data_IF_109059909459
#
_entry.id   IF_109059909459
#
_cell.length_a   1.000
_cell.length_b   1.000
_cell.length_c   1.000
_cell.angle_alpha   90.00
_cell.angle_beta   90.00
_cell.angle_gamma   90.00
#
_symmetry.space_group_name_H-M   'P 1'
#
loop_
_entity.id
_entity.type
_entity.pdbx_description
1 polymer ?
#
# COMPACT_ATOMS: atom_id res chain seq x y z
N UNK A 1 -36.46 -17.59 1.81
CA UNK A 1 -37.26 -16.96 1.29
C UNK A 1 -36.21 -15.37 0.49
N UNK A 2 -37.07 -15.22 -0.48
CA UNK A 2 -36.58 -14.08 -1.25
C UNK A 2 -35.45 -13.95 -1.83
N UNK A 3 -35.42 -14.64 -3.19
CA UNK A 3 -34.52 -14.16 -4.38
C UNK A 3 -35.18 -13.32 -5.12
N UNK A 4 -34.45 -11.90 -5.53
CA UNK A 4 -35.06 -11.21 -6.60
C UNK A 4 -33.72 -11.02 -7.49
N UNK A 5 -34.18 -11.45 -8.91
CA UNK A 5 -33.09 -11.65 -10.84
C UNK A 5 -34.17 -10.50 -11.03
N UNK A 6 -33.72 -10.11 -12.24
CA UNK A 6 -33.65 -9.56 -13.56
C UNK A 6 -33.81 -7.99 -13.59
N UNK A 7 -32.95 -7.44 -14.40
CA UNK A 7 -32.52 -7.51 -16.11
C UNK A 7 -33.48 -5.75 -16.38
N UNK A 8 -33.15 -5.02 -17.41
CA UNK A 8 -31.97 -5.16 -18.85
C UNK A 8 -32.01 -3.88 -19.06
N UNK A 9 -30.98 -3.35 -20.44
CA UNK A 9 -30.48 -2.53 -21.03
C UNK A 9 -31.42 -1.82 -21.89
N UNK A 10 -31.00 -0.80 -22.41
CA UNK A 10 -31.27 -0.03 -23.28
C UNK A 10 -29.71 0.74 -23.75
N UNK A 11 -29.83 0.60 -25.22
CA UNK A 11 -28.94 1.17 -26.23
C UNK A 11 -29.30 2.89 -26.42
N UNK A 12 -28.34 3.93 -26.85
CA UNK A 12 -28.03 4.64 -27.80
C UNK A 12 -26.97 5.34 -28.03
N UNK A 13 -26.94 5.36 -29.55
CA UNK A 13 -25.44 5.62 -30.47
C UNK A 13 -25.20 6.76 -30.66
N UNK A 14 -24.05 7.14 -30.65
CA UNK A 14 -22.85 7.75 -31.46
C UNK A 14 -22.75 9.59 -31.48
N UNK A 15 -21.98 9.74 -31.23
CA UNK A 15 -20.95 10.82 -32.54
C UNK A 15 -20.07 11.50 -31.90
N UNK A 16 -19.27 10.88 -32.85
CA UNK A 16 -17.59 12.08 -33.08
C UNK A 16 -17.60 13.11 -32.63
N UNK A 17 -15.97 13.65 -32.26
CA UNK A 17 -15.44 14.60 -32.21
C UNK A 17 -14.25 14.56 -32.61
N UNK A 18 -13.64 14.42 -33.60
CA UNK A 18 -12.49 14.62 -33.87
C UNK A 18 -11.59 15.32 -33.35
N UNK A 19 -10.22 15.07 -32.09
CA UNK A 19 -9.64 16.10 -31.01
C UNK A 19 -8.30 15.88 -31.39
N UNK A 20 -7.21 16.74 -32.24
CA UNK A 20 -5.95 16.63 -32.37
C UNK A 20 -4.92 15.84 -31.55
N UNK A 21 -4.03 14.68 -31.88
CA UNK A 21 -3.06 13.66 -31.20
C UNK A 21 -1.97 14.76 -31.16
N UNK A 22 -1.77 14.71 -29.74
CA UNK A 22 0.12 15.41 -29.35
C UNK A 22 0.26 14.14 -29.65
N UNK A 23 1.84 13.97 -30.17
CA UNK A 23 2.90 13.24 -30.49
C UNK A 23 3.17 13.04 -29.27
N UNK A 24 3.09 12.09 -28.46
CA UNK A 24 4.59 11.74 -27.48
C UNK A 24 3.80 10.60 -26.94
N UNK A 25 3.41 9.76 -28.01
CA UNK A 25 3.37 8.27 -27.82
C UNK A 25 4.34 7.72 -26.66
N UNK A 26 4.35 7.29 -26.11
CA UNK A 26 5.11 6.43 -25.10
C UNK A 26 4.36 5.26 -25.21
N UNK A 27 5.50 3.91 -26.46
CA UNK A 27 4.47 2.75 -26.50
C UNK A 27 3.76 2.19 -25.44
N UNK A 28 2.14 1.94 -25.51
CA UNK A 28 1.57 1.07 -24.66
C UNK A 28 1.17 -0.33 -24.35
N UNK A 29 2.82 -0.75 -23.98
CA UNK A 29 2.40 -2.47 -24.33
C UNK A 29 1.63 -2.77 -22.79
N UNK A 30 0.99 -3.39 -22.68
CA UNK A 30 0.21 -3.99 -21.47
C UNK A 30 1.48 -5.26 -21.26
N UNK A 31 1.62 -5.26 -19.63
CA UNK A 31 2.81 -6.32 -19.26
C UNK A 31 2.48 -7.62 -19.94
N UNK A 32 3.14 -8.07 -20.31
CA UNK A 32 2.75 -9.71 -20.67
C UNK A 32 3.22 -10.26 -19.35
N UNK A 33 2.03 -10.78 -18.60
CA UNK A 33 1.75 -11.41 -17.41
C UNK A 33 2.92 -12.91 -17.88
N UNK A 34 2.95 -13.40 -18.81
CA UNK A 34 3.41 -14.54 -19.24
C UNK A 34 5.35 -14.48 -19.25
N UNK A 35 5.43 -14.96 -18.50
CA UNK A 35 7.21 -15.84 -18.17
C UNK A 35 7.49 -15.32 -17.26
N UNK A 36 7.04 -15.94 -15.87
CA UNK A 36 8.23 -16.30 -15.05
C UNK A 36 9.00 -17.06 -15.56
N UNK A 37 10.15 -15.87 -15.67
CA UNK A 37 11.46 -16.99 -15.02
C UNK A 37 11.45 -16.41 -14.07
N UNK A 38 10.88 -17.70 -12.91
CA UNK A 38 11.56 -17.87 -11.36
C UNK A 38 13.02 -17.76 -11.53
N UNK A 39 13.49 -16.30 -11.18
CA UNK A 39 15.02 -16.35 -10.81
C UNK A 39 15.26 -16.27 -9.38
N UNK A 40 14.63 -18.16 -8.65
CA UNK A 40 14.80 -18.26 -7.44
C UNK A 40 15.83 -17.63 -6.37
N UNK A 41 17.40 -17.47 -7.05
CA UNK A 41 18.42 -16.66 -6.89
C UNK A 41 18.46 -15.28 -6.28
N UNK A 42 17.29 -14.52 -6.44
CA UNK A 42 17.16 -12.92 -6.66
C UNK A 42 16.62 -12.74 -4.58
N UNK A 43 15.78 -13.37 -4.45
CA UNK A 43 15.30 -13.09 -2.93
C UNK A 43 15.88 -13.84 -1.81
N UNK A 44 16.75 -13.36 -1.03
CA UNK A 44 17.08 -14.06 -0.06
C UNK A 44 16.00 -13.66 1.24
N UNK A 45 15.95 -14.42 1.87
CA UNK A 45 14.81 -14.03 3.30
C UNK A 45 16.28 -13.84 4.27
N UNK A 46 15.29 -12.42 5.08
CA UNK A 46 16.17 -11.45 5.69
C UNK A 46 15.76 -12.15 7.18
N UNK A 47 14.13 -12.23 7.45
CA UNK A 47 13.37 -12.90 8.31
C UNK A 47 11.94 -12.93 8.61
N UNK A 48 12.03 -14.47 9.00
CA UNK A 48 10.39 -14.56 8.47
C UNK A 48 9.51 -14.77 9.90
N UNK A 49 8.61 -15.31 10.57
CA UNK A 49 7.54 -15.45 11.72
C UNK A 49 7.19 -14.04 11.57
N UNK A 50 6.87 -12.88 10.85
CA UNK A 50 6.18 -11.65 11.19
C UNK A 50 4.57 -12.18 11.30
N UNK A 51 4.51 -11.44 12.09
CA UNK A 51 2.35 -11.98 12.10
C UNK A 51 1.97 -10.92 11.17
N UNK A 52 1.32 -11.35 9.92
CA UNK A 52 0.73 -10.46 9.10
C UNK A 52 0.69 -9.20 9.37
N UNK A 53 2.06 -8.78 8.30
CA UNK A 53 3.12 -7.81 8.55
C UNK A 53 2.60 -6.99 7.42
N UNK A 54 2.46 -5.42 7.44
CA UNK A 54 1.58 -4.60 6.57
C UNK A 54 2.61 -3.72 5.69
N UNK A 55 3.72 -3.25 6.88
CA UNK A 55 4.76 -2.52 6.49
C UNK A 55 5.64 -2.06 6.97
N UNK A 56 6.55 -1.28 5.98
CA UNK A 56 8.17 -1.71 6.93
C UNK A 56 8.84 0.04 6.48
N UNK A 57 9.80 0.35 7.32
CA UNK A 57 10.72 1.03 7.17
C UNK A 57 12.39 1.13 8.00
N UNK A 58 13.16 1.55 7.19
CA UNK A 58 14.28 1.15 7.56
C UNK A 58 15.35 2.39 7.90
N UNK A 59 15.49 2.16 9.15
CA UNK A 59 15.96 3.45 10.05
C UNK A 59 17.94 4.00 9.46
N UNK A 60 18.43 4.87 10.06
CA UNK A 60 19.60 5.13 9.15
C UNK A 60 20.91 4.04 10.32
N UNK A 61 20.45 3.50 10.82
CA UNK A 61 21.17 2.56 11.84
C UNK A 61 21.31 0.93 10.88
N UNK A 62 20.03 1.01 9.69
CA UNK A 62 19.93 -0.69 9.34
C UNK A 62 18.71 -1.37 9.96
N UNK A 63 17.84 -0.77 11.25
CA UNK A 63 17.18 -1.36 11.39
C UNK A 63 15.90 -1.72 10.66
N UNK A 64 14.75 -2.52 10.43
CA UNK A 64 13.94 -2.38 9.72
C UNK A 64 12.82 -2.65 11.13
N UNK A 65 11.68 -1.41 10.83
CA UNK A 65 10.48 -0.91 11.60
C UNK A 65 9.71 -1.94 10.76
N UNK A 66 9.23 -2.56 11.45
CA UNK A 66 7.50 -3.56 10.95
C UNK A 66 6.13 -3.46 11.63
N UNK A 67 5.31 -2.82 10.73
CA UNK A 67 3.78 -3.10 11.10
C UNK A 67 3.28 -4.89 11.35
N UNK A 68 2.67 -4.77 12.80
CA UNK A 68 1.72 -6.11 12.49
C UNK A 68 0.29 -5.93 12.72
N UNK A 69 -0.66 -6.70 11.92
CA UNK A 69 -2.06 -6.21 12.23
C UNK A 69 -2.58 -7.51 13.31
N UNK A 70 -1.50 -8.57 13.45
CA UNK A 70 -1.89 -9.55 14.45
C UNK A 70 -2.81 -10.38 14.25
N UNK A 71 -3.58 -11.08 15.22
CA UNK A 71 -4.37 -12.22 15.09
C UNK A 71 -5.71 -11.38 14.76
N UNK A 72 -6.09 -10.60 15.08
CA UNK A 72 -7.39 -9.74 14.89
C UNK A 72 -8.05 -9.80 16.19
N UNK A 73 -6.63 -9.52 17.06
CA UNK A 73 -7.83 -9.61 18.98
C UNK A 73 -6.87 -8.36 19.21
N UNK A 74 -6.90 -7.29 18.96
CA UNK A 74 -6.78 -6.07 19.41
C UNK A 74 -5.38 -6.04 19.54
N UNK A 75 -4.70 -7.04 19.27
CA UNK A 75 -2.92 -7.56 19.54
C UNK A 75 -2.01 -6.73 18.21
N UNK A 76 -2.45 -6.15 17.55
CA UNK A 76 -1.64 -5.12 16.45
C UNK A 76 0.00 -4.91 16.89
N UNK A 77 0.92 -4.56 16.64
CA UNK A 77 2.23 -4.51 17.61
C UNK A 77 3.30 -4.15 15.98
N UNK A 78 4.21 -3.22 16.45
CA UNK A 78 5.39 -2.79 15.64
C UNK A 78 6.30 -3.34 16.43
N UNK A 79 6.67 -4.16 15.57
CA UNK A 79 8.16 -4.71 15.83
C UNK A 79 9.57 -4.07 15.23
N UNK A 80 11.31 -4.27 15.58
CA UNK A 80 12.19 -4.29 14.76
C UNK A 80 12.81 -5.18 14.58
N UNK A 81 13.67 -5.47 13.85
CA UNK A 81 13.97 -6.41 12.73
C UNK A 81 15.58 -5.89 12.88
N UNK A 82 16.66 -6.77 13.67
CA UNK A 82 17.71 -6.36 13.50
C UNK A 82 18.86 -6.90 12.65
N UNK A 83 19.76 -6.58 12.52
CA UNK A 83 20.79 -7.18 11.44
C UNK A 83 21.13 -8.52 11.07
N UNK A 84 21.30 -8.91 12.10
CA UNK A 84 21.42 -10.48 12.99
C UNK A 84 20.06 -11.41 12.38
N UNK A 85 18.90 -10.78 12.15
CA UNK A 85 17.40 -11.28 11.71
C UNK A 85 16.87 -11.44 13.19
N UNK A 86 17.06 -11.04 14.50
CA UNK A 86 16.41 -10.64 15.69
C UNK A 86 15.40 -9.91 15.86
N UNK A 87 14.20 -10.59 16.18
CA UNK A 87 12.80 -9.63 15.85
C UNK A 87 12.29 -9.07 17.84
N UNK A 88 12.44 -8.04 17.81
CA UNK A 88 11.92 -7.42 18.89
C UNK A 88 10.66 -7.00 18.94
N UNK A 89 9.89 -6.85 19.73
CA UNK A 89 8.03 -6.31 20.04
C UNK A 89 8.80 -4.77 20.24
N UNK A 90 8.50 -3.77 19.98
CA UNK A 90 8.89 -2.45 20.56
C UNK A 90 7.31 -1.48 21.26
N UNK A 91 6.66 -1.79 20.35
CA UNK A 91 4.79 -1.34 20.44
C UNK A 91 4.11 -2.60 20.63
N UNK A 92 2.60 -2.38 21.34
CA UNK A 92 1.88 -3.04 21.46
C UNK A 92 0.23 -2.68 21.67
N UNK A 93 -0.22 -3.62 21.63
CA UNK A 93 -1.90 -3.38 21.71
C UNK A 93 -2.58 -2.00 20.90
N UNK A 94 -2.24 -2.46 19.35
CA UNK A 94 -3.01 -1.79 18.48
C UNK A 94 -4.42 -2.46 17.44
N UNK A 95 -5.12 -1.38 17.81
CA UNK A 95 -6.27 -2.02 16.90
C UNK A 95 -6.14 -3.03 15.98
N UNK A 96 -6.80 -4.22 16.05
CA UNK A 96 -6.82 -5.64 15.17
C UNK A 96 -7.95 -5.87 15.14
N UNK A 97 -8.66 -6.83 14.32
CA UNK A 97 -10.06 -6.93 14.03
C UNK A 97 -10.04 -7.95 12.87
N UNK A 98 -10.84 -8.91 12.89
CA UNK A 98 -11.90 -9.50 11.87
C UNK A 98 -12.63 -9.08 11.23
N UNK A 99 -12.61 -8.23 9.86
CA UNK A 99 -13.47 -7.50 8.95
C UNK A 99 -15.00 -8.57 8.82
N UNK A 100 -16.02 -8.24 8.89
CA UNK A 100 -17.27 -9.06 7.91
C UNK A 100 -16.95 -9.66 6.43
N UNK A 101 -16.05 -9.53 6.25
CA UNK A 101 -15.98 -10.09 5.13
C UNK A 101 -14.48 -11.28 4.63
N UNK A 102 -14.35 -11.35 6.18
CA UNK A 102 -13.23 -12.21 6.58
C UNK A 102 -11.72 -11.87 6.78
N UNK A 103 -11.64 -10.25 6.57
CA UNK A 103 -10.61 -10.05 6.15
C UNK A 103 -9.71 -9.34 7.55
N UNK A 104 -8.65 -9.47 7.93
CA UNK A 104 -7.90 -9.12 9.19
C UNK A 104 -7.81 -7.36 8.81
N UNK A 105 -7.86 -6.65 9.27
CA UNK A 105 -7.60 -5.42 9.42
C UNK A 105 -7.07 -4.87 10.86
N UNK A 106 -6.39 -4.20 10.78
CA UNK A 106 -4.99 -3.26 11.51
C UNK A 106 -4.02 -2.48 11.29
N UNK A 107 -3.19 -2.61 11.69
CA UNK A 107 -2.05 -1.05 11.09
C UNK A 107 -1.81 -1.34 9.53
N UNK A 108 -1.73 0.09 9.17
CA UNK A 108 -1.04 0.06 8.23
C UNK A 108 0.08 0.13 7.99
N UNK A 109 0.78 0.73 6.64
CA UNK A 109 2.51 1.40 6.82
C UNK A 109 3.12 2.29 7.89
N UNK A 110 4.19 2.16 8.39
CA UNK A 110 5.43 2.81 9.15
C UNK A 110 6.25 4.02 8.28
N UNK A 111 6.42 5.01 8.77
CA UNK A 111 7.56 5.87 8.61
C UNK A 111 8.79 6.08 9.13
N UNK A 112 10.04 6.00 8.77
CA UNK A 112 10.84 6.46 9.85
C UNK A 112 11.30 7.59 9.37
N UNK A 113 11.57 8.34 10.04
CA UNK A 113 11.97 9.87 9.94
C UNK A 113 13.05 10.34 11.40
N UNK A 114 14.38 10.40 11.05
CA UNK A 114 15.10 11.07 12.32
C UNK A 114 14.57 10.93 13.75
N UNK A 115 14.60 9.91 14.15
CA UNK A 115 14.07 9.00 15.29
C UNK A 115 12.73 9.25 15.65
N UNK A 116 11.67 9.59 14.79
CA UNK A 116 10.73 9.47 14.96
C UNK A 116 9.89 8.16 13.99
N UNK A 117 9.10 7.90 14.29
CA UNK A 117 8.37 6.28 13.70
C UNK A 117 6.78 6.94 13.89
N UNK A 118 6.43 7.33 12.36
CA UNK A 118 5.17 7.31 12.24
C UNK A 118 3.85 6.37 11.81
N UNK A 119 3.31 5.59 12.32
CA UNK A 119 2.37 4.69 12.60
C UNK A 119 1.41 5.04 11.88
N UNK A 120 0.75 4.09 10.87
CA UNK A 120 -0.58 4.14 10.77
C UNK A 120 -1.15 3.04 11.55
N UNK A 121 -2.35 3.38 12.12
CA UNK A 121 -3.69 2.34 12.43
C UNK A 121 -4.74 2.77 11.74
N UNK A 122 -5.07 1.53 10.16
CA UNK A 122 -5.78 1.89 9.17
C UNK A 122 -7.17 1.87 9.75
N UNK A 123 -7.34 0.31 10.89
CA UNK A 123 -8.21 0.13 11.58
C UNK A 123 -8.88 1.33 12.39
N UNK A 124 -8.32 2.16 12.99
CA UNK A 124 -8.93 3.04 13.81
C UNK A 124 -9.06 4.31 13.20
N UNK A 125 -8.32 4.35 12.08
CA UNK A 125 -8.25 5.63 11.59
C UNK A 125 -7.27 6.73 11.94
N UNK A 126 -5.95 6.43 12.81
CA UNK A 126 -5.24 7.35 13.89
C UNK A 126 -3.83 7.08 12.72
N UNK A 127 -2.78 8.27 13.04
CA UNK A 127 -1.41 8.32 12.97
C UNK A 127 -0.52 8.56 14.34
N UNK A 128 0.07 7.68 14.73
CA UNK A 128 0.42 7.38 16.08
C UNK A 128 2.40 8.46 15.47
N UNK A 129 2.67 8.86 16.63
CA UNK A 129 3.53 9.55 16.58
C UNK A 129 4.63 9.03 17.38
N UNK A 130 5.96 7.99 17.22
CA UNK A 130 6.45 7.67 18.44
C UNK A 130 8.11 8.29 18.25
N UNK A 131 8.64 8.69 19.23
CA UNK A 131 10.08 8.73 19.66
C UNK A 131 11.07 7.64 19.58
N UNK A 132 11.39 7.31 18.80
CA UNK A 132 12.27 5.96 18.91
C UNK A 132 13.88 6.01 18.66
N UNK A 133 14.17 7.59 19.00
CA UNK A 133 15.92 8.13 19.06
C UNK A 133 16.97 7.23 19.93
N UNK A 134 15.75 7.38 21.26
CA UNK A 134 16.73 6.60 22.55
C UNK A 134 16.29 4.79 22.09
N UNK A 135 15.67 4.38 21.14
CA UNK A 135 15.22 2.83 21.07
C UNK A 135 16.57 1.70 21.63
N UNK A 136 16.73 0.87 22.66
CA UNK A 136 17.65 -0.15 22.66
C UNK A 136 17.05 -1.39 22.06
N UNK A 137 18.35 -2.54 22.26
CA UNK A 137 17.74 -3.79 22.27
C UNK A 137 17.32 -3.86 23.23
N UNK A 138 16.03 -4.94 23.30
CA UNK A 138 15.84 -5.55 24.84
C UNK A 138 15.12 -4.75 25.65
N UNK A 139 14.57 -3.59 25.53
CA UNK A 139 13.59 -3.01 26.40
C UNK A 139 12.54 -3.46 26.06
N UNK A 140 11.40 -3.32 27.30
CA UNK A 140 10.17 -3.63 27.37
C UNK A 140 9.44 -3.08 26.37
N UNK A 141 8.19 -3.97 25.42
CA UNK A 141 7.03 -3.28 25.12
C UNK A 141 6.74 -2.15 25.25
N UNK A 142 6.12 -0.85 24.99
CA UNK A 142 5.82 0.44 25.33
C UNK A 142 4.29 0.09 24.85
N UNK A 143 3.06 0.07 25.42
CA UNK A 143 1.61 0.06 24.74
C UNK A 143 1.30 1.29 24.06
N UNK A 144 0.31 1.01 23.11
CA UNK A 144 0.24 2.07 22.03
C UNK A 144 -1.24 2.87 22.88
N UNK A 145 -1.34 2.95 23.62
CA UNK A 145 -2.26 3.48 24.77
C UNK A 145 -1.04 4.85 25.14
N UNK A 146 -0.18 4.64 25.59
CA UNK A 146 1.24 5.50 26.01
C UNK A 146 1.72 6.34 24.64
N UNK A 147 1.71 6.25 23.17
CA UNK A 147 1.86 6.90 22.27
C UNK A 147 1.20 8.33 21.75
N UNK A 148 1.48 9.23 21.72
CA UNK A 148 0.43 10.32 21.01
C UNK A 148 0.54 10.28 19.21
N UNK A 149 -1.43 10.80 19.23
CA UNK A 149 -1.29 10.15 17.96
C UNK A 149 -2.28 11.78 17.49
N UNK A 150 -2.97 11.32 16.41
CA UNK A 150 -3.36 12.62 15.60
C UNK A 150 -4.91 11.57 15.30
N UNK A 151 -5.97 12.14 15.33
CA UNK A 151 -7.18 11.30 15.11
C UNK A 151 -7.47 11.49 13.65
N UNK A 152 -7.75 11.02 12.63
CA UNK A 152 -8.24 11.34 11.41
C UNK A 152 -9.32 10.61 11.01
N UNK A 153 -9.66 9.31 11.47
CA UNK A 153 -11.02 8.71 11.25
C UNK A 153 -12.26 9.78 10.95
N UNK A 154 -12.38 10.73 12.38
CA UNK A 154 -13.48 10.93 12.10
C UNK A 154 -13.87 12.13 10.79
N UNK A 155 -12.42 12.88 10.99
CA UNK A 155 -12.42 14.05 9.48
C UNK A 155 -12.59 13.27 8.38
N UNK A 156 -12.10 12.33 7.76
CA UNK A 156 -12.47 11.87 6.73
C UNK A 156 -13.72 11.37 6.46
N UNK A 157 -14.55 10.66 7.83
CA UNK A 157 -15.82 10.84 7.56
C UNK A 157 -16.97 11.90 7.15
N UNK A 158 -15.98 12.91 7.83
CA UNK A 158 -16.85 14.36 7.37
C UNK A 158 -16.97 14.90 6.41
N UNK A 159 -15.66 13.79 5.43
CA UNK A 159 -15.89 14.89 4.22
C UNK A 159 -16.52 13.70 2.67
N UNK A 160 -17.04 12.27 3.53
CA UNK A 160 -18.25 11.86 2.51
C UNK A 160 -17.52 11.71 1.50
N UNK A 161 -16.19 10.67 1.15
CA UNK A 161 -15.56 10.47 0.16
C UNK A 161 -15.95 9.41 -0.41
N UNK A 162 -16.46 8.81 0.93
CA UNK A 162 -16.62 7.21 -0.13
C UNK A 162 -18.41 6.97 0.14
N UNK A 163 -18.68 5.76 -0.55
CA UNK A 163 -20.32 4.99 -0.54
C UNK A 163 -19.78 3.45 -0.14
N UNK A 164 -20.56 2.58 0.62
CA UNK A 164 -20.35 3.57 1.91
C UNK A 164 -19.36 4.13 2.80
N UNK A 165 -19.50 5.15 3.86
CA UNK A 165 -18.02 5.84 4.70
C UNK A 165 -17.18 4.63 4.79
N UNK A 166 -16.28 4.83 4.70
CA UNK A 166 -14.98 4.24 4.54
C UNK A 166 -13.87 4.68 5.10
N UNK A 167 -12.75 4.35 6.15
CA UNK A 167 -11.36 4.59 6.19
C UNK A 167 -10.52 3.72 6.47
N UNK A 168 -9.39 3.73 5.76
CA UNK A 168 -8.36 2.34 6.15
C UNK A 168 -7.06 3.13 5.78
N UNK A 169 -6.35 3.84 6.75
CA UNK A 169 -4.89 4.86 6.03
C UNK A 169 -4.05 3.54 5.84
N UNK A 170 -3.68 3.61 4.76
CA UNK A 170 -2.69 2.17 4.14
C UNK A 170 -1.52 2.73 4.03
N UNK A 171 -1.04 3.86 3.32
CA UNK A 171 0.70 4.17 3.39
C UNK A 171 0.93 5.65 3.25
N UNK A 172 2.09 6.06 3.67
CA UNK A 172 2.02 7.43 3.75
C UNK A 172 3.67 7.85 3.46
N UNK A 173 3.45 8.97 2.98
CA UNK A 173 4.75 9.69 2.63
C UNK A 173 5.05 11.11 2.92
N UNK A 174 6.30 11.60 2.86
CA UNK A 174 6.84 13.19 3.16
C UNK A 174 6.29 14.32 2.06
N UNK A 175 5.65 14.72 2.20
CA UNK A 175 5.81 15.88 0.66
C UNK A 175 6.66 17.29 1.00
N UNK A 176 6.98 17.36 -0.03
CA UNK A 176 7.69 18.80 -0.05
C UNK A 176 7.84 19.90 0.48
N UNK A 177 7.16 20.39 1.94
CA UNK A 177 6.02 20.96 2.64
C UNK A 177 6.61 20.42 4.38
N UNK A 178 7.15 19.57 4.09
CA UNK A 178 7.59 18.54 5.58
C UNK A 178 6.37 18.11 6.12
N UNK A 179 5.47 18.04 5.83
CA UNK A 179 4.01 17.27 5.73
C UNK A 179 3.49 16.16 5.58
N UNK A 180 2.90 15.43 6.09
CA UNK A 180 2.93 13.58 5.50
C UNK A 180 1.59 14.15 4.79
N UNK A 181 1.71 12.86 3.54
CA UNK A 181 0.59 12.79 2.99
C UNK A 181 0.32 10.98 2.74
N UNK A 182 -1.46 10.93 3.35
CA UNK A 182 -1.68 9.41 3.12
C UNK A 182 -2.58 9.13 2.69
N UNK A 183 -2.34 7.74 1.96
CA UNK A 183 -3.54 7.34 1.58
C UNK A 183 -4.40 6.40 2.08
N UNK A 184 -5.55 6.93 2.25
CA UNK A 184 -6.75 6.03 2.85
C UNK A 184 -7.22 5.13 1.41
N UNK A 185 -7.25 3.97 1.97
CA UNK A 185 -7.67 2.83 0.90
C UNK A 185 -9.19 2.68 1.11
N UNK A 186 -9.61 3.17 2.28
CA UNK A 186 -11.18 3.06 2.17
C UNK A 186 -11.68 4.36 1.89
N UNK A 187 -11.27 5.84 2.09
CA UNK A 187 -11.57 6.85 1.37
C UNK A 187 -11.76 7.02 -0.02
N UNK A 188 -10.96 6.20 -0.68
CA UNK A 188 -10.31 6.57 -2.12
C UNK A 188 -9.71 8.20 -2.42
N UNK A 189 -9.05 8.54 -1.38
CA UNK A 189 -8.45 9.56 -1.39
C UNK A 189 -6.93 9.84 -0.70
N UNK A 190 -6.05 10.95 -1.02
CA UNK A 190 -4.82 11.15 -0.50
C UNK A 190 -5.09 11.97 0.72
N UNK A 191 -4.87 12.12 2.43
CA UNK A 191 -5.41 12.63 3.07
C UNK A 191 -3.82 13.30 3.73
N UNK A 192 -3.77 14.72 3.50
CA UNK A 192 -2.96 15.71 4.09
C UNK A 192 -2.87 15.89 5.65
N UNK A 193 -1.94 15.65 6.53
CA UNK A 193 -1.42 16.18 7.87
C UNK A 193 -0.60 17.39 7.98
N UNK A 194 -1.01 18.45 8.27
CA UNK A 194 0.06 19.21 8.93
C UNK A 194 0.42 18.92 10.08
N UNK A 195 1.96 19.15 10.11
CA UNK A 195 2.50 18.27 11.47
C UNK A 195 2.76 19.49 12.28
N UNK A 196 3.04 20.47 12.02
CA UNK A 196 2.84 21.69 12.90
C UNK A 196 1.53 22.04 13.25
N UNK A 197 0.31 22.19 12.77
CA UNK A 197 -0.58 22.37 13.35
C UNK A 197 -1.44 20.76 13.95
N UNK A 198 -1.64 20.02 13.52
CA UNK A 198 -1.89 18.40 13.68
C UNK A 198 -3.34 18.82 13.14
N UNK A 199 -3.58 19.32 11.82
CA UNK A 199 -4.96 19.40 11.30
C UNK A 199 -4.69 18.97 9.99
N UNK A 200 -5.13 17.42 9.74
CA UNK A 200 -5.89 17.24 8.23
C UNK A 200 -6.25 17.91 7.09
N UNK A 201 -6.59 17.36 6.12
CA UNK A 201 -7.33 18.14 4.77
C UNK A 201 -7.45 16.92 3.50
N UNK A 202 -8.04 17.12 2.89
CA UNK A 202 -8.21 16.30 1.67
C UNK A 202 -7.27 16.98 0.57
N UNK A 203 -6.69 16.17 0.54
CA UNK A 203 -5.08 16.74 -0.58
C UNK A 203 -5.68 16.07 -2.31
N UNK A 204 -6.24 15.04 -2.19
CA UNK A 204 -6.68 14.56 -3.59
C UNK A 204 -8.04 13.81 -3.08
N UNK A 205 -8.74 13.49 -4.02
CA UNK A 205 -9.62 12.56 -4.11
C UNK A 205 -9.06 11.74 -5.52
N UNK A 206 -9.29 10.62 -5.53
CA UNK A 206 -9.11 9.92 -6.98
C UNK A 206 -10.47 9.18 -7.08
N UNK A 207 -10.93 9.41 -8.45
CA UNK A 207 -11.72 9.03 -9.37
C UNK A 207 -12.29 7.62 -9.23
N UNK A 208 -13.27 7.07 -9.37
CA UNK A 208 -13.60 5.86 -9.64
C UNK A 208 -12.90 5.06 -10.97
N UNK A 209 -12.57 3.99 -11.08
CA UNK A 209 -11.98 3.47 -12.35
C UNK A 209 -13.35 3.66 -13.55
N UNK A 210 -14.69 2.59 -13.04
CA UNK A 210 -15.62 3.02 -13.30
C UNK A 210 -16.65 2.57 -12.55
N UNK A 211 -17.88 3.16 -12.64
CA UNK A 211 -18.96 3.16 -11.83
C UNK A 211 -18.96 2.16 -10.62
N UNK A 212 -18.70 0.84 -11.27
CA UNK A 212 -18.87 -0.08 -10.04
C UNK A 212 -17.43 -0.43 -9.47
N UNK A 213 -16.30 0.12 -10.13
CA UNK A 213 -14.68 -0.45 -9.12
C UNK A 213 -14.51 0.80 -8.46
N UNK A 214 -13.89 1.01 -7.46
CA UNK A 214 -13.08 1.77 -7.16
C UNK A 214 -11.96 2.01 -7.19
N UNK A 215 -10.97 2.70 -7.04
CA UNK A 215 -9.31 2.80 -6.88
C UNK A 215 -8.78 1.96 -6.02
N UNK A 216 -8.90 2.41 -4.84
CA UNK A 216 -7.75 1.94 -3.68
C UNK A 216 -7.06 1.96 -3.92
N UNK A 217 -6.85 3.27 -3.51
CA UNK A 217 -4.84 3.94 -2.99
C UNK A 217 -4.11 2.95 -2.21
N UNK A 218 -3.06 2.32 -2.31
CA UNK A 218 -2.14 2.29 -1.82
C UNK A 218 -0.35 2.59 -1.62
N UNK A 219 0.20 2.38 -1.99
CA UNK A 219 1.65 2.75 -1.45
C UNK A 219 1.81 4.19 -2.45
N UNK A 220 2.00 5.10 -1.51
CA UNK A 220 2.71 6.75 -2.56
C UNK A 220 3.95 7.02 -1.97
N UNK A 221 4.58 7.90 -2.66
CA UNK A 221 6.36 8.45 -2.52
C UNK A 221 5.63 10.08 -2.87
N UNK A 222 6.79 10.42 -2.93
CA UNK A 222 7.11 12.04 -3.31
C UNK A 222 8.12 11.71 -4.37
N UNK A 223 7.92 12.06 -5.37
CA UNK A 223 9.00 12.21 -6.44
C UNK A 223 9.47 13.43 -6.60
N UNK A 224 10.47 14.59 -6.07
CA UNK A 224 10.48 15.92 -6.78
C UNK A 224 9.50 16.69 -7.13
N UNK A 225 8.62 16.74 -7.59
CA UNK A 225 7.47 17.53 -8.68
C UNK A 225 6.38 16.68 -8.01
N UNK A 226 5.83 15.54 -7.64
CA UNK A 226 4.85 14.86 -8.57
C UNK A 226 4.52 13.98 -7.32
N UNK A 227 3.62 13.24 -6.15
CA UNK A 227 3.25 12.38 -5.66
C UNK A 227 3.38 11.00 -6.87
N UNK A 228 3.49 9.81 -6.41
CA UNK A 228 3.13 8.18 -7.45
C UNK A 228 2.71 7.43 -6.46
N UNK A 229 0.92 6.93 -6.90
CA UNK A 229 0.16 6.05 -5.93
C UNK A 229 -0.18 5.09 -6.87
N UNK A 230 -0.09 3.47 -5.98
CA UNK A 230 -0.37 3.00 -6.43
C UNK A 230 -1.56 2.80 -6.23
N UNK A 231 -2.63 1.61 -7.26
CA UNK A 231 -3.95 1.44 -7.32
C UNK A 231 -4.26 0.00 -6.52
N UNK A 232 -4.81 -0.66 -5.52
CA UNK A 232 -5.22 -2.11 -5.62
C UNK A 232 -6.33 -2.38 -6.35
N UNK A 233 -7.45 -1.65 -6.48
CA UNK A 233 -8.48 -1.56 -7.06
C UNK A 233 -9.46 -2.19 -6.25
N UNK A 234 -11.18 -1.82 -6.60
CA UNK A 234 -11.89 -2.73 -5.51
C UNK A 234 -12.20 -4.24 -6.39
N UNK A 235 -13.19 -5.17 -5.71
CA UNK A 235 -13.16 -6.70 -6.19
C UNK A 235 -14.51 -6.07 -7.58
N UNK A 236 -13.81 -6.91 -8.78
CA UNK A 236 -13.26 -8.14 -8.74
C UNK A 236 -11.66 -8.37 -8.76
N UNK A 237 -11.12 -7.20 -8.76
CA UNK A 237 -9.83 -7.25 -8.74
C UNK A 237 -8.97 -7.39 -10.31
N UNK A 238 -9.74 -6.91 -11.17
CA UNK A 238 -9.56 -7.20 -12.51
C UNK A 238 -8.25 -7.18 -12.90
N UNK A 239 -7.65 -8.54 -13.39
CA UNK A 239 -6.02 -8.21 -14.56
C UNK A 239 -5.98 -6.73 -15.44
N UNK A 240 -4.91 -6.40 -14.86
CA UNK A 240 -4.79 -5.31 -15.93
C UNK A 240 -5.24 -3.54 -15.22
N UNK A 241 -6.09 -3.74 -14.21
CA UNK A 241 -7.52 -2.52 -14.13
C UNK A 241 -6.76 -1.43 -12.65
N UNK A 242 -5.26 -2.25 -12.22
CA UNK A 242 -4.90 -1.38 -10.98
C UNK A 242 -3.75 -0.45 -12.11
N UNK A 243 -3.29 0.78 -11.13
CA UNK A 243 -2.57 1.44 -12.17
C UNK A 243 -1.75 2.24 -11.13
N UNK A 244 -0.35 2.46 -11.68
CA UNK A 244 0.39 4.19 -11.13
C UNK A 244 -0.40 5.16 -11.41
N UNK A 245 -0.70 6.17 -10.36
CA UNK A 245 -1.16 7.45 -10.48
C UNK A 245 0.02 8.24 -10.49
N UNK A 246 -0.22 9.85 -10.93
CA UNK A 246 0.36 10.83 -10.57
C UNK A 246 -0.03 11.51 -10.13
N UNK A 247 0.29 12.18 -8.84
CA UNK A 247 -0.71 13.78 -8.85
C UNK A 247 -0.06 14.86 -8.44
N UNK A 248 -0.44 15.84 -9.06
CA UNK A 248 0.84 17.38 -8.88
C UNK A 248 1.00 17.89 -7.34
N UNK A 249 1.76 18.44 -7.41
CA UNK A 249 1.67 19.12 -5.80
C UNK A 249 0.27 20.19 -5.27
N UNK A 250 -0.53 20.28 -6.31
CA UNK A 250 -2.30 21.15 -6.16
C UNK A 250 -3.13 19.97 -6.23
N UNK A 251 -2.44 18.85 -5.85
CA UNK A 251 -4.04 17.88 -6.01
C UNK A 251 -4.15 17.26 -7.24
N UNK A 252 -3.96 17.71 -8.72
CA UNK A 252 -4.43 17.10 -9.69
C UNK A 252 -4.29 15.38 -9.88
N UNK A 253 -4.61 14.81 -10.48
CA UNK A 253 -4.64 13.46 -10.52
C UNK A 253 -4.78 12.99 -12.09
N UNK A 254 -3.60 12.31 -12.37
CA UNK A 254 -3.39 11.63 -13.73
C UNK A 254 -3.13 10.23 -13.77
N UNK A 255 -3.12 9.08 -14.58
CA UNK A 255 -2.59 8.59 -14.86
C UNK A 255 -1.12 8.40 -14.99
N UNK A 256 -0.13 7.33 -14.95
CA UNK A 256 1.20 7.44 -15.10
C UNK A 256 1.45 6.38 -16.11
N UNK A 257 1.25 5.07 -15.28
CA UNK A 257 0.90 3.68 -15.86
C UNK A 257 0.08 3.14 -15.66
N UNK A 258 -0.15 2.17 -16.75
CA UNK A 258 -1.88 1.41 -16.35
C UNK A 258 -1.23 -0.46 -16.88
N UNK A 259 -2.38 -0.84 -16.79
CA UNK A 259 -1.69 -2.61 -17.30
C UNK A 259 -1.80 -3.47 -15.98
N UNK A 260 -1.54 -2.57 -14.82
CA UNK A 260 -0.76 -3.74 -13.32
C UNK A 260 -2.09 -4.40 -12.97
N UNK A 261 -1.53 -5.25 -11.55
CA UNK A 261 -2.54 -5.98 -11.07
C UNK A 261 -2.86 -5.96 -9.91
N UNK A 262 -3.76 -5.20 -8.49
CA UNK A 262 -3.66 -5.56 -7.45
C UNK A 262 -2.32 -4.81 -7.06
N UNK A 263 -1.89 -3.20 -7.36
CA UNK A 263 -0.60 -2.86 -6.89
C UNK A 263 -0.99 -2.53 -5.28
N UNK A 264 0.54 -2.87 -4.35
CA UNK A 264 0.28 -2.77 -3.09
C UNK A 264 1.18 -1.59 -2.58
N UNK A 265 2.69 -1.50 -3.16
CA UNK A 265 3.69 -0.45 -3.02
C UNK A 265 4.61 -0.40 -4.40
N UNK A 266 4.86 0.76 -3.70
CA UNK A 266 6.31 1.19 -5.05
C UNK A 266 7.46 1.87 -4.34
N UNK A 267 8.92 1.81 -5.04
CA UNK A 267 10.05 2.05 -4.54
C UNK A 267 11.00 2.62 -5.63
N UNK A 268 11.59 3.84 -5.77
CA UNK A 268 12.17 4.82 -7.13
C UNK A 268 13.68 3.44 -7.49
N UNK A 269 14.07 3.49 -8.29
CA UNK A 269 15.42 3.21 -9.00
C UNK A 269 16.15 3.82 -8.98
N UNK A 270 17.35 3.09 -9.26
CA UNK A 270 18.79 4.09 -9.09
C UNK A 270 18.63 4.66 -10.34
N UNK A 271 18.36 4.03 -11.84
CA UNK A 271 18.51 4.43 -12.71
C UNK A 271 17.17 5.57 -13.25
N UNK A 272 16.56 5.81 -12.67
CA UNK A 272 15.24 6.49 -12.58
C UNK A 272 14.01 5.36 -12.74
N UNK A 273 12.94 5.87 -12.34
CA UNK A 273 11.80 4.56 -12.94
C UNK A 273 11.62 4.01 -11.33
N UNK A 274 10.45 3.31 -11.13
CA UNK A 274 9.96 2.38 -10.25
C UNK A 274 10.60 0.85 -10.30
N UNK A 275 10.06 0.32 -8.74
CA UNK A 275 9.80 -1.45 -8.68
C UNK A 275 8.67 -0.95 -7.94
N UNK A 276 7.30 -2.10 -8.48
CA UNK A 276 6.36 -2.24 -7.68
C UNK A 276 6.02 -3.09 -7.31
N UNK A 277 5.34 -3.85 -6.01
CA UNK A 277 4.48 -4.74 -5.71
C UNK A 277 2.81 -5.28 -6.45
N UNK A 278 2.93 -6.31 -6.70
CA UNK A 278 1.67 -7.14 -6.93
C UNK A 278 1.14 -7.71 -6.20
N UNK A 279 0.22 -7.62 -5.15
CA UNK A 279 -0.03 -8.37 -4.26
C UNK A 279 -0.41 -10.04 -4.30
N UNK A 280 -1.28 -10.67 -5.31
CA UNK A 280 -1.20 -12.06 -5.66
C UNK A 280 -2.24 -11.61 -6.89
N UNK A 281 -2.29 -12.84 -7.16
CA UNK A 281 -3.54 -12.89 -8.63
C UNK A 281 -4.63 -13.29 -7.55
N UNK A 282 -5.76 -12.96 -8.21
CA UNK A 282 -7.13 -13.00 -7.66
C UNK A 282 -7.95 -14.00 -8.61
N UNK A 283 -8.38 -15.01 -7.94
CA UNK A 283 -9.35 -16.15 -9.02
C UNK A 283 -10.90 -16.14 -8.45
N UNK A 284 -11.57 -15.61 -9.56
CA UNK A 284 -12.98 -15.95 -9.51
C UNK A 284 -13.41 -17.04 -9.44
N UNK A 285 -13.71 -17.83 -9.71
CA UNK A 285 -14.51 -19.48 -10.05
C UNK A 285 -15.25 -19.89 -8.79
N UNK A 286 -16.43 -19.14 -8.50
CA UNK A 286 -17.69 -19.83 -7.53
C UNK A 286 -18.26 -21.65 -8.90
N UNK A 287 -18.62 -21.92 -7.70
CA UNK A 287 -18.65 -22.19 -6.13
C UNK A 287 -17.21 -22.73 -5.39
N UNK A 288 -16.27 -23.56 -6.52
CA UNK A 288 -14.96 -24.02 -6.36
C UNK A 288 -14.11 -23.04 -5.73
N UNK A 289 -13.33 -21.69 -5.44
CA UNK A 289 -12.84 -21.10 -5.49
C UNK A 289 -12.59 -19.31 -5.45
N UNK A 290 -12.86 -18.60 -4.33
CA UNK A 290 -12.51 -17.21 -4.57
C UNK A 290 -11.75 -16.59 -3.16
N UNK A 291 -10.21 -16.38 -4.30
CA UNK A 291 -9.60 -15.53 -3.12
C UNK A 291 -8.42 -15.54 -3.60
N UNK A 292 -7.25 -15.09 -2.94
CA UNK A 292 -5.89 -14.63 -3.15
C UNK A 292 -5.24 -16.29 -3.79
N UNK A 293 -4.82 -16.38 -4.61
CA UNK A 293 -4.17 -17.51 -4.96
C UNK A 293 -2.07 -17.33 -4.08
N UNK A 294 -1.81 -18.21 -3.05
CA UNK A 294 -1.03 -18.21 -2.81
C UNK A 294 0.78 -18.34 -3.62
N UNK A 295 1.35 -17.33 -3.39
CA UNK A 295 3.18 -17.45 -3.69
C UNK A 295 2.26 -17.27 -5.60
N UNK A 296 1.53 -16.22 -5.77
CA UNK A 296 1.45 -15.47 -7.24
C UNK A 296 1.98 -13.76 -6.85
N UNK A 297 2.42 -13.48 -6.05
CA UNK A 297 2.58 -11.94 -5.66
C UNK A 297 3.74 -11.62 -6.70
N UNK A 298 4.18 -10.12 -7.35
CA UNK A 298 5.64 -10.41 -7.58
C UNK A 298 6.07 -8.78 -7.86
N UNK A 299 7.50 -8.92 -7.83
CA UNK A 299 7.78 -7.43 -7.92
C UNK A 299 8.30 -7.25 -9.33
N UNK A 300 7.75 -6.20 -9.94
CA UNK A 300 7.67 -5.63 -10.93
C UNK A 300 8.35 -4.40 -11.18
N UNK A 301 8.77 -3.49 -12.80
CA UNK A 301 9.39 -2.28 -13.36
C UNK A 301 8.29 -1.59 -13.48
N UNK A 302 8.10 -0.01 -13.78
CA UNK A 302 7.66 0.27 -13.62
C UNK A 302 7.09 0.12 -15.56
N UNK A 303 7.86 -0.75 -16.30
CA UNK A 303 7.39 -1.31 -17.76
C UNK A 303 6.71 -2.70 -17.70
N UNK A 304 6.25 -2.78 -16.14
CA UNK A 304 5.86 -3.85 -15.86
C UNK A 304 6.58 -5.67 -15.80
N UNK A 305 8.07 -5.20 -16.43
CA UNK A 305 8.29 -6.92 -16.60
C UNK A 305 8.68 -7.15 -14.94
N UNK A 306 8.46 -8.48 -15.07
CA UNK A 306 8.92 -9.37 -13.55
C UNK A 306 10.15 -9.09 -12.99
N UNK A 307 10.91 -8.54 -12.36
CA UNK A 307 12.16 -8.78 -11.31
C UNK A 307 11.97 -10.14 -10.63
N UNK A 308 11.24 -9.96 -9.65
CA UNK A 308 11.03 -11.43 -9.05
C UNK A 308 9.35 -11.68 -8.84
N UNK A 309 9.31 -13.21 -8.96
CA UNK A 309 8.04 -13.69 -8.89
C UNK A 309 7.60 -15.16 -7.72
N UNK A 310 6.32 -15.18 -7.67
CA UNK A 310 6.37 -16.45 -6.82
C UNK A 310 6.13 -16.24 -5.27
N UNK A 311 5.89 -14.79 -4.65
CA UNK A 311 6.26 -14.09 -3.51
C UNK A 311 4.83 -14.61 -2.82
N UNK A 312 4.74 -14.53 -2.12
CA UNK A 312 2.95 -14.83 -1.20
C UNK A 312 2.41 -12.89 -0.39
N UNK A 313 1.52 -12.31 -1.28
CA UNK A 313 0.98 -11.41 -0.53
C UNK A 313 1.62 -10.37 -1.06
N UNK A 314 2.82 -9.76 -1.51
CA UNK A 314 3.52 -8.57 -0.85
C UNK A 314 2.77 -7.31 -1.04
N UNK A 315 2.96 -6.48 0.48
CA UNK A 315 2.34 -5.15 1.23
C UNK A 315 3.12 -4.21 0.58
N UNK A 316 4.87 -4.04 1.14
CA UNK A 316 5.85 -3.25 0.86
C UNK A 316 6.89 -3.77 0.00
N UNK A 317 7.95 -2.44 -0.62
CA UNK A 317 8.77 -2.62 -0.94
C UNK A 317 9.61 -1.40 -0.56
N UNK A 318 10.95 -1.14 -0.31
CA UNK A 318 11.72 -0.20 0.11
C UNK A 318 13.24 -0.47 -0.31
N UNK A 319 13.42 0.91 -0.59
CA UNK A 319 15.14 0.46 -1.21
C UNK A 319 16.43 1.10 0.21
N UNK A 320 16.89 -0.12 -0.07
CA UNK A 320 18.24 0.19 1.15
C UNK A 320 18.96 0.51 0.87
N UNK A 321 19.54 0.63 -0.77
CA UNK A 321 20.75 1.35 -1.22
C UNK A 321 20.73 1.50 -2.61
N UNK A 322 21.63 1.74 -3.62
CA UNK A 322 21.64 1.84 -4.81
C UNK A 322 21.10 0.43 -5.50
N UNK A 323 21.37 -0.29 -4.86
CA UNK A 323 21.70 -1.80 -5.85
C UNK A 323 19.96 -2.91 -5.03
N UNK A 324 19.96 -2.63 -3.85
CA UNK A 324 19.56 -3.58 -2.75
C UNK A 324 17.97 -2.66 -2.03
N UNK A 325 16.67 -3.85 -2.22
CA UNK A 325 15.53 -3.55 -1.60
C UNK A 325 15.31 -4.67 -0.76
N UNK A 326 14.54 -4.27 -0.11
CA UNK A 326 13.40 -5.02 0.75
C UNK A 326 12.54 -5.63 0.49
N UNK A 327 11.89 -6.55 0.41
CA UNK A 327 10.06 -6.48 -0.47
C UNK A 327 9.73 -7.77 1.23
N UNK A 328 8.41 -6.89 1.30
CA UNK A 328 7.67 -7.53 3.02
C UNK A 328 6.57 -8.25 2.22
N UNK A 329 6.54 -9.71 2.61
CA UNK A 329 5.14 -10.38 2.26
C UNK A 329 4.67 -10.66 3.60
N UNK A 330 3.14 -10.39 3.59
CA UNK A 330 2.10 -10.62 4.64
C UNK A 330 1.48 -12.03 4.48
N UNK A 331 1.75 -12.68 3.31
CA UNK A 331 1.26 -13.98 3.01
C UNK A 331 2.31 -14.74 3.79
N UNK A 332 3.14 -15.13 3.48
CA UNK A 332 4.31 -15.89 4.01
C UNK A 332 5.20 -15.52 5.68
N UNK A 333 4.53 -13.80 5.87
CA UNK A 333 5.22 -13.31 7.38
C UNK A 333 6.76 -13.03 7.36
N UNK A 334 7.59 -12.79 5.94
CA UNK A 334 8.95 -12.72 5.54
C UNK A 334 9.08 -11.36 4.96
N UNK A 335 10.22 -10.55 5.44
CA UNK A 335 11.14 -9.76 4.78
C UNK A 335 12.19 -10.37 3.85
N UNK A 336 12.30 -10.16 2.83
CA UNK A 336 13.01 -11.05 1.37
C UNK A 336 13.97 -9.51 1.41
N UNK A 337 15.05 -9.91 1.01
CA UNK A 337 15.91 -8.87 0.38
C UNK A 337 16.48 -8.99 -1.23
N UNK A 338 16.21 -8.13 -2.53
CA UNK A 338 16.15 -8.51 -3.79
C UNK A 338 17.37 -6.91 -4.06
N UNK A 339 17.87 -8.26 -5.16
CA UNK A 339 18.95 -6.63 -6.42
C UNK A 339 18.46 -6.41 -7.26
N UNK A 340 18.66 -5.25 -7.77
CA UNK A 340 18.39 -4.73 -9.06
C UNK A 340 19.24 -3.17 -9.47
#
# INVERSE_FOLDING_TARGET
MKYSRLCLAVLVTGLLAAGCADKNGFEQVAPNQSDAKAMPDQAAVVVDGLASPIGMSVDKKGLIWVSQSGTGQNDGSVVVVAHNGDVQTVFTGFGSARLPNGELGGLGHVLYNDGVLYILDGLNGRLYIADVSKYKAKDAPVSASKLPFIELKTFVYSQNLSTPLDSNLYDLTFGPDGHLYIADAGANAIIKVNLSTRQPSVFARIPNINPMTQPVPTGIIYEGNRFLVTTLTGFPFTTGAAKILQISTSGVVSDYRTGFTALTNLAPTRNGGLLVTEYAQFKFTPPTFVGWLPSTGRVATEAGATVVGGLDRLTDIERINPNFYYVLSTGSGTISKIKY
#
